data_IF_997128565659
#
_entry.id   IF_997128565659
#
_cell.length_a   1.000
_cell.length_b   1.000
_cell.length_c   1.000
_cell.angle_alpha   90.00
_cell.angle_beta   90.00
_cell.angle_gamma   90.00
#
_symmetry.space_group_name_H-M   'P 1'
#
loop_
_entity.id
_entity.type
_entity.pdbx_description
1 polymer ?
#
# COMPACT_ATOMS: atom_id res chain seq x y z
N UNK A 1 20.74 -69.34 1.00
CA UNK A 1 18.98 -68.60 0.78
C UNK A 1 19.29 -67.45 1.87
N UNK A 2 19.35 -65.95 1.28
CA UNK A 2 18.42 -65.14 1.74
C UNK A 2 18.65 -64.89 3.49
N UNK A 3 19.05 -63.90 4.39
CA UNK A 3 18.66 -62.62 3.87
C UNK A 3 19.99 -61.50 5.16
N UNK A 4 19.76 -60.56 4.40
CA UNK A 4 20.83 -59.38 5.12
C UNK A 4 19.65 -58.93 5.63
N UNK A 5 19.40 -57.93 6.80
CA UNK A 5 19.12 -56.84 7.61
C UNK A 5 20.15 -56.06 8.78
N UNK A 6 21.36 -55.88 8.33
CA UNK A 6 21.19 -54.29 8.71
C UNK A 6 20.98 -53.37 9.79
N UNK A 7 21.67 -53.81 10.95
CA UNK A 7 21.71 -52.21 11.77
C UNK A 7 22.03 -51.19 10.85
N UNK A 8 21.09 -50.09 11.17
CA UNK A 8 21.46 -48.58 11.37
C UNK A 8 21.43 -47.66 11.94
N UNK A 9 22.32 -47.62 12.73
CA UNK A 9 22.13 -46.81 13.96
C UNK A 9 21.65 -45.52 13.59
N UNK A 10 20.51 -44.87 14.46
CA UNK A 10 20.56 -43.45 13.85
C UNK A 10 21.65 -42.47 14.11
N UNK A 11 22.29 -41.89 13.59
CA UNK A 11 23.44 -40.53 13.61
C UNK A 11 22.32 -39.51 13.58
N UNK A 12 21.98 -39.06 14.89
CA UNK A 12 21.39 -37.84 15.34
C UNK A 12 22.54 -36.71 15.09
N UNK A 13 22.64 -36.19 14.01
CA UNK A 13 23.87 -35.16 13.30
C UNK A 13 22.87 -33.40 13.97
N UNK A 14 23.25 -33.18 15.10
CA UNK A 14 23.19 -31.77 15.65
C UNK A 14 23.87 -30.98 14.51
N UNK A 15 22.69 -30.35 13.84
CA UNK A 15 22.87 -29.22 13.17
C UNK A 15 23.02 -27.46 13.88
N UNK A 16 24.57 -27.39 14.67
CA UNK A 16 24.35 -26.45 14.95
C UNK A 16 24.25 -24.98 13.93
N UNK A 17 22.83 -24.40 13.80
CA UNK A 17 22.54 -23.29 13.85
C UNK A 17 23.90 -22.07 14.40
N UNK A 18 24.63 -21.58 13.27
CA UNK A 18 25.20 -20.53 12.90
C UNK A 18 24.18 -19.22 12.67
N UNK A 19 23.37 -18.97 13.59
CA UNK A 19 22.80 -17.28 14.02
C UNK A 19 23.84 -16.33 14.16
N UNK A 20 24.28 -15.77 12.66
CA UNK A 20 25.00 -14.54 12.74
C UNK A 20 24.35 -13.88 13.30
N UNK A 21 24.59 -13.17 14.09
CA UNK A 21 23.96 -12.07 15.05
C UNK A 21 24.20 -10.57 14.41
N UNK A 22 23.89 -10.63 12.90
CA UNK A 22 24.18 -8.71 12.65
C UNK A 22 23.42 -8.17 13.49
N UNK A 23 24.53 -7.37 14.15
CA UNK A 23 24.06 -6.11 15.17
C UNK A 23 23.77 -5.17 14.29
N UNK A 24 22.53 -4.53 14.05
CA UNK A 24 21.96 -3.31 13.23
C UNK A 24 21.96 -2.53 13.91
N UNK A 25 22.98 -1.61 13.73
CA UNK A 25 23.34 -0.54 14.18
C UNK A 25 22.07 0.36 13.37
N UNK A 26 21.03 0.62 13.49
CA UNK A 26 19.92 1.37 13.48
C UNK A 26 20.42 2.79 13.94
N UNK A 27 20.77 3.62 13.31
CA UNK A 27 20.90 4.73 13.61
C UNK A 27 19.02 5.11 13.22
N UNK A 28 18.56 6.20 14.66
CA UNK A 28 17.12 6.22 14.34
C UNK A 28 17.05 7.12 13.04
N UNK A 29 16.93 7.24 11.97
CA UNK A 29 15.91 8.00 11.01
C UNK A 29 14.75 8.44 12.04
N UNK A 30 15.10 9.54 12.46
CA UNK A 30 13.86 10.13 13.09
C UNK A 30 13.27 10.72 11.90
N UNK A 31 12.07 10.07 11.49
CA UNK A 31 10.93 10.72 10.86
C UNK A 31 10.34 11.52 11.17
N UNK A 32 10.95 12.74 11.28
CA UNK A 32 9.50 13.89 11.62
C UNK A 32 8.33 13.39 10.96
N UNK A 33 7.44 13.77 11.41
CA UNK A 33 5.71 13.40 11.07
C UNK A 33 5.39 13.75 9.31
N UNK A 34 6.08 12.90 8.54
CA UNK A 34 5.27 13.75 7.06
C UNK A 34 4.26 13.89 6.59
N UNK A 35 3.45 14.93 7.13
CA UNK A 35 2.35 15.15 6.89
C UNK A 35 2.08 15.51 5.18
N UNK A 36 1.32 14.55 4.74
CA UNK A 36 0.87 15.38 3.34
C UNK A 36 -0.19 15.99 3.40
N UNK A 37 -0.35 17.31 2.41
CA UNK A 37 -1.31 18.63 2.18
C UNK A 37 -2.34 18.34 1.35
N UNK A 38 -3.31 18.45 1.95
CA UNK A 38 -4.56 18.17 0.95
C UNK A 38 -4.90 19.73 0.87
N UNK A 39 -5.03 20.28 -0.59
CA UNK A 39 -5.40 21.61 -0.71
C UNK A 39 -6.55 22.06 -1.89
N UNK A 40 -7.55 22.77 -1.81
CA UNK A 40 -8.62 23.48 -2.87
C UNK A 40 -9.64 22.60 -2.62
N UNK A 41 -10.10 21.88 -1.45
CA UNK A 41 -10.84 20.47 -1.79
C UNK A 41 -12.75 21.34 -2.26
N UNK A 42 -12.76 20.61 -3.19
CA UNK A 42 -14.00 21.41 -3.90
C UNK A 42 -15.18 20.32 -3.93
N UNK A 43 -16.62 20.37 -3.39
CA UNK A 43 -17.98 19.34 -4.47
C UNK A 43 -18.23 19.99 -5.51
N UNK A 44 -18.70 19.07 -6.62
CA UNK A 44 -19.33 18.90 -7.85
C UNK A 44 -19.95 17.94 -7.89
N UNK A 45 -20.34 18.08 -8.88
CA UNK A 45 -21.24 16.48 -9.67
C UNK A 45 -20.82 16.38 -11.14
N UNK A 46 -20.66 15.09 -11.29
CA UNK A 46 -20.58 14.12 -12.02
C UNK A 46 -21.60 13.91 -13.27
N UNK A 47 -22.55 14.45 -13.59
CA UNK A 47 -24.23 13.96 -13.87
C UNK A 47 -24.44 14.42 -12.99
N UNK A 48 -25.29 12.98 -12.23
CA UNK A 48 -26.11 13.05 -10.94
C UNK A 48 -25.18 12.22 -9.73
N UNK A 49 -23.92 11.97 -9.94
CA UNK A 49 -23.03 11.55 -9.09
C UNK A 49 -22.13 13.04 -8.72
N UNK A 50 -21.93 12.70 -7.39
CA UNK A 50 -21.39 13.71 -6.41
C UNK A 50 -19.65 13.27 -6.51
N UNK A 51 -19.17 14.52 -6.66
CA UNK A 51 -17.93 14.29 -6.80
C UNK A 51 -17.02 15.12 -6.11
N UNK A 52 -15.65 14.50 -5.40
CA UNK A 52 -14.97 15.69 -4.45
C UNK A 52 -13.73 15.42 -5.53
N UNK A 53 -13.13 17.02 -5.99
CA UNK A 53 -12.06 17.58 -6.40
C UNK A 53 -11.09 18.01 -5.51
N UNK A 54 -9.95 17.31 -5.44
CA UNK A 54 -8.87 17.96 -4.29
C UNK A 54 -7.60 17.68 -5.33
N UNK A 55 -6.39 18.84 -4.54
CA UNK A 55 -4.74 18.58 -5.15
C UNK A 55 -4.65 17.60 -3.81
N UNK A 56 -4.01 16.80 -4.19
CA UNK A 56 -2.83 16.00 -3.38
C UNK A 56 -1.12 16.21 -3.55
N UNK A 57 -0.55 17.04 -2.55
CA UNK A 57 0.26 17.59 -2.72
C UNK A 57 2.04 16.09 -2.57
N UNK A 58 2.56 16.22 -3.08
CA UNK A 58 3.69 15.41 -3.20
C UNK A 58 3.98 15.80 -2.55
N UNK A 59 5.27 15.21 -1.27
CA UNK A 59 6.43 16.41 -0.46
C UNK A 59 7.79 16.39 -1.12
N UNK A 60 8.14 17.49 -1.52
CA UNK A 60 9.64 17.27 -2.25
C UNK A 60 10.57 16.51 -2.62
N UNK A 61 10.79 15.97 -1.11
CA UNK A 61 12.03 14.46 -0.77
C UNK A 61 11.38 13.63 -1.73
N UNK A 62 9.69 13.24 -1.90
CA UNK A 62 9.45 11.86 -2.89
C UNK A 62 9.32 12.42 -4.20
N UNK A 63 9.14 13.69 -4.16
CA UNK A 63 8.56 14.13 -5.73
C UNK A 63 9.97 13.53 -6.66
N UNK A 64 9.84 13.05 -8.08
CA UNK A 64 9.87 11.71 -8.72
C UNK A 64 10.58 10.40 -8.75
N UNK A 65 10.04 10.24 -7.54
CA UNK A 65 10.23 8.87 -6.86
C UNK A 65 9.15 7.83 -7.32
N UNK A 66 9.08 6.80 -7.64
CA UNK A 66 8.24 5.56 -8.14
C UNK A 66 7.07 5.65 -7.03
N UNK A 67 6.25 5.57 -6.71
CA UNK A 67 4.96 5.39 -5.80
C UNK A 67 3.77 5.13 -5.90
N UNK A 68 3.08 4.87 -5.21
CA UNK A 68 1.10 4.92 -4.78
C UNK A 68 0.61 5.57 -4.79
N UNK A 69 -0.68 6.18 -4.89
CA UNK A 69 -1.54 6.96 -4.60
C UNK A 69 -2.87 6.38 -3.85
N UNK A 70 -3.22 6.32 -3.09
CA UNK A 70 -4.36 5.56 -2.36
C UNK A 70 -5.47 6.58 -1.77
N UNK A 71 -6.41 5.76 -2.09
CA UNK A 71 -7.78 6.31 -1.66
C UNK A 71 -9.24 5.50 -1.00
N UNK A 72 -9.32 5.81 0.05
CA UNK A 72 -9.76 5.12 0.76
C UNK A 72 -11.09 5.32 1.83
N UNK A 73 -12.00 4.81 1.93
CA UNK A 73 -13.00 5.29 3.10
C UNK A 73 -13.05 4.16 4.54
N UNK A 74 -13.42 4.62 5.46
CA UNK A 74 -13.47 3.47 6.82
C UNK A 74 -14.90 4.05 7.21
N UNK A 75 -15.49 2.59 7.87
CA UNK A 75 -16.69 2.91 8.70
C UNK A 75 -16.54 3.89 10.06
N UNK A 76 -16.94 4.62 10.67
CA UNK A 76 -16.93 5.28 12.01
C UNK A 76 -16.13 4.63 12.98
N UNK A 77 -16.27 3.27 13.11
CA UNK A 77 -15.62 2.52 14.07
C UNK A 77 -14.21 2.04 13.44
N UNK A 78 -13.95 2.18 12.63
CA UNK A 78 -12.65 1.82 12.13
C UNK A 78 -12.55 0.19 11.68
N UNK A 79 -13.48 -0.60 11.74
CA UNK A 79 -13.92 -2.01 11.77
C UNK A 79 -13.71 -2.70 10.20
N UNK A 80 -14.22 -1.78 9.07
CA UNK A 80 -14.48 -1.74 8.15
C UNK A 80 -13.77 -1.11 7.02
N UNK A 81 -13.17 -1.01 6.03
CA UNK A 81 -12.79 0.03 5.00
C UNK A 81 -13.17 -0.61 3.68
N UNK A 82 -13.16 0.21 2.02
CA UNK A 82 -12.89 -0.09 0.86
C UNK A 82 -12.01 1.18 0.45
N UNK A 83 -11.81 0.36 -0.54
CA UNK A 83 -10.59 1.27 -1.51
C UNK A 83 -11.18 1.60 -2.75
N UNK A 84 -10.76 3.07 -3.45
CA UNK A 84 -11.27 3.02 -4.84
C UNK A 84 -10.03 2.66 -5.91
N UNK A 85 -10.31 1.42 -6.21
CA UNK A 85 -9.30 1.32 -7.49
C UNK A 85 -9.13 2.05 -8.69
N UNK A 86 -8.55 1.63 -9.27
CA UNK A 86 -7.85 2.35 -10.61
C UNK A 86 -9.33 2.98 -11.37
N UNK A 87 -10.43 1.91 -11.63
CA UNK A 87 -11.11 2.45 -12.22
C UNK A 87 -12.25 3.28 -11.99
N UNK A 88 -11.92 3.34 -10.44
CA UNK A 88 -12.64 4.60 -10.15
C UNK A 88 -14.15 4.11 -9.24
N UNK A 89 -13.82 2.25 -9.02
CA UNK A 89 -14.73 1.37 -8.27
C UNK A 89 -14.41 1.36 -7.09
N UNK A 90 -15.66 1.43 -5.67
CA UNK A 90 -15.31 1.28 -4.93
C UNK A 90 -15.19 -0.41 -4.30
N UNK A 91 -14.11 -0.98 -3.56
CA UNK A 91 -14.04 -2.31 -3.62
C UNK A 91 -13.48 -2.48 -1.79
N UNK A 92 -14.43 -3.46 -1.11
CA UNK A 92 -14.37 -3.87 -0.19
C UNK A 92 -12.65 -4.34 0.62
N UNK A 93 -12.09 -3.96 1.09
CA UNK A 93 -11.06 -4.29 1.77
C UNK A 93 -10.86 -5.27 2.48
N UNK A 94 -10.38 -6.32 2.25
CA UNK A 94 -10.47 -7.59 2.52
C UNK A 94 -8.76 -8.24 3.65
N UNK A 95 -8.13 -6.95 3.97
CA UNK A 95 -7.06 -6.96 4.83
C UNK A 95 -5.59 -7.76 4.27
N UNK A 96 -5.95 -7.78 2.59
CA UNK A 96 -4.32 -8.21 2.24
C UNK A 96 -3.63 -7.26 1.60
N UNK A 97 -3.43 -6.59 0.46
CA UNK A 97 -2.71 -5.26 0.22
C UNK A 97 -3.72 -4.30 -0.15
N UNK A 98 -3.04 -3.02 -0.01
CA UNK A 98 -3.98 -2.25 -0.43
C UNK A 98 -4.01 -2.00 -1.58
N UNK A 99 -5.58 -1.72 -2.19
CA UNK A 99 -5.29 -1.50 -4.17
C UNK A 99 -5.34 0.30 -4.00
N UNK A 100 -4.46 0.35 -5.05
CA UNK A 100 -3.99 1.62 -5.28
C UNK A 100 -4.52 2.50 -6.25
N UNK A 101 -4.95 3.53 -6.73
CA UNK A 101 -6.01 3.98 -7.25
C UNK A 101 -5.17 4.60 -8.14
N UNK A 102 -3.74 4.92 -7.97
CA UNK A 102 -3.14 5.41 -8.87
C UNK A 102 -1.58 4.99 -8.88
N UNK A 103 -1.16 4.32 -9.97
CA UNK A 103 0.48 3.85 -10.17
C UNK A 103 1.33 4.41 -10.42
N UNK A 104 2.08 4.97 -9.71
CA UNK A 104 3.03 6.12 -10.37
C UNK A 104 4.51 5.79 -10.87
N UNK A 105 5.03 4.88 -11.61
CA UNK A 105 6.08 4.27 -11.70
C UNK A 105 7.28 5.06 -12.51
N UNK A 106 6.90 6.09 -13.35
CA UNK A 106 7.66 7.16 -13.74
C UNK A 106 8.00 8.37 -13.01
N UNK A 107 7.53 8.31 -11.26
CA UNK A 107 8.03 9.21 -10.63
C UNK A 107 6.44 10.49 -10.24
N UNK A 108 6.34 10.12 -8.38
CA UNK A 108 5.05 10.87 -8.05
C UNK A 108 5.44 12.28 -8.63
N UNK A 109 4.11 12.87 -8.78
CA UNK A 109 4.12 14.60 -8.72
C UNK A 109 2.92 14.75 -7.84
N UNK A 110 2.87 16.09 -7.39
CA UNK A 110 1.80 16.54 -6.99
C UNK A 110 0.59 16.47 -8.36
N UNK A 111 -0.60 16.11 -7.61
CA UNK A 111 -1.89 15.50 -8.49
C UNK A 111 -3.58 16.10 -8.09
N UNK A 112 -4.34 16.73 -8.73
CA UNK A 112 -5.71 17.00 -8.96
C UNK A 112 -6.05 15.42 -8.95
N UNK A 113 -7.04 15.52 -7.99
CA UNK A 113 -7.86 13.82 -7.50
C UNK A 113 -9.18 15.07 -7.62
N UNK A 114 -9.94 13.72 -8.72
CA UNK A 114 -11.57 13.99 -8.68
C UNK A 114 -11.75 12.51 -8.19
N UNK A 115 -12.99 12.27 -7.03
CA UNK A 115 -12.86 10.88 -6.18
C UNK A 115 -14.77 10.86 -6.62
N UNK A 116 -15.13 10.04 -7.02
CA UNK A 116 -16.57 9.73 -7.20
C UNK A 116 -16.80 9.18 -5.56
N UNK A 117 -17.51 10.45 -5.34
CA UNK A 117 -18.40 9.68 -3.67
C UNK A 117 -19.61 8.84 -4.18
N UNK A 118 -19.45 7.79 -3.66
CA UNK A 118 -20.38 7.22 -4.30
C UNK A 118 -21.94 7.11 -3.40
N UNK A 119 -23.04 6.94 -4.19
CA UNK A 119 -24.18 6.65 -3.57
C UNK A 119 -24.89 5.92 -3.21
N UNK A 120 -24.16 5.26 -3.12
CA UNK A 120 -24.64 4.15 -1.85
C UNK A 120 -24.78 4.70 -0.46
N UNK A 121 -26.21 4.35 0.22
CA UNK A 121 -25.91 4.33 1.40
C UNK A 121 -25.17 3.17 2.46
N UNK A 122 -24.62 2.41 1.68
CA UNK A 122 -23.73 1.80 2.75
C UNK A 122 -22.09 2.77 3.37
N UNK A 123 -21.92 3.38 2.13
CA UNK A 123 -21.01 4.30 2.80
C UNK A 123 -21.12 5.71 4.01
N UNK A 124 -22.44 5.96 4.26
CA UNK A 124 -23.11 7.30 5.17
C UNK A 124 -22.18 6.78 6.01
N UNK A 125 -21.91 8.47 6.79
CA UNK A 125 -21.05 8.69 7.96
C UNK A 125 -19.60 7.81 7.83
N UNK A 126 -19.22 7.13 6.39
CA UNK A 126 -17.91 6.88 5.99
C UNK A 126 -16.85 8.26 6.02
N UNK A 127 -15.47 7.70 6.61
CA UNK A 127 -14.70 8.82 6.56
C UNK A 127 -13.86 8.81 4.91
N UNK A 128 -13.61 9.58 4.21
CA UNK A 128 -12.74 10.05 3.10
C UNK A 128 -11.32 10.24 3.41
N UNK A 129 -10.24 9.18 2.72
CA UNK A 129 -8.86 9.66 3.33
C UNK A 129 -8.41 9.67 1.56
N UNK A 130 -7.03 10.38 1.89
CA UNK A 130 -6.61 10.14 0.76
C UNK A 130 -4.82 10.34 1.30
N UNK A 131 -3.75 9.14 0.49
CA UNK A 131 -2.51 9.37 1.04
C UNK A 131 -1.95 8.19 -0.77
N UNK A 132 -0.44 8.90 0.01
CA UNK A 132 0.74 7.82 -1.21
C UNK A 132 2.01 7.23 0.14
N UNK A 133 2.50 6.82 -0.98
CA UNK A 133 3.62 6.31 -0.59
C UNK A 133 4.53 6.24 -1.85
N UNK A 134 6.08 6.46 -1.44
CA UNK A 134 7.06 6.69 -1.96
C UNK A 134 8.16 5.12 -2.43
N UNK A 135 8.60 4.86 -2.87
CA UNK A 135 9.84 3.93 -2.81
C UNK A 135 11.07 4.90 -2.62
N UNK A 136 11.34 4.40 -1.26
CA UNK A 136 12.29 5.36 -1.13
C UNK A 136 13.67 4.74 -1.55
N UNK A 137 14.99 5.24 -1.57
CA UNK A 137 16.03 4.58 -1.66
C UNK A 137 16.97 3.60 -0.54
N UNK A 138 16.24 3.68 0.22
CA UNK A 138 16.11 2.48 1.29
C UNK A 138 15.71 1.33 0.72
N UNK A 139 14.10 1.55 0.89
CA UNK A 139 13.34 0.47 -0.06
C UNK A 139 13.79 -0.26 -1.27
N UNK A 140 14.24 0.75 -2.27
CA UNK A 140 15.58 0.30 -3.48
C UNK A 140 16.54 -1.12 -2.95
N UNK A 141 17.50 0.24 -1.91
CA UNK A 141 18.30 -1.24 -1.04
C UNK A 141 17.96 -2.25 -0.82
N UNK A 142 16.95 -2.18 -0.37
CA UNK A 142 16.45 -3.43 0.57
C UNK A 142 15.74 -4.86 -1.13
N UNK A 143 15.15 -4.23 -1.98
CA UNK A 143 14.50 -5.09 -2.78
C UNK A 143 15.89 -5.35 -3.67
N UNK A 144 16.88 -4.90 -3.80
CA UNK A 144 17.82 -5.58 -4.26
C UNK A 144 18.68 -6.28 -3.59
N UNK A 145 19.02 -6.12 -1.91
CA UNK A 145 19.77 -6.82 -1.45
C UNK A 145 18.72 -8.14 -1.34
N UNK A 146 17.15 -8.07 -1.65
CA UNK A 146 16.49 -9.44 -1.45
C UNK A 146 16.88 -10.27 -2.96
N UNK A 147 16.77 -9.32 -4.02
CA UNK A 147 16.86 -10.14 -5.57
C UNK A 147 18.58 -10.43 -5.10
N UNK A 148 19.74 -10.09 -4.81
CA UNK A 148 20.45 -10.63 -4.82
C UNK A 148 21.00 -11.72 -3.76
N UNK A 149 20.41 -11.69 -2.32
CA UNK A 149 20.29 -13.10 -1.80
C UNK A 149 19.96 -14.23 -2.48
N UNK A 150 18.39 -14.00 -2.46
CA UNK A 150 18.08 -14.76 -3.76
C UNK A 150 18.67 -15.99 -4.43
N UNK A 151 19.40 -14.78 -5.38
CA UNK A 151 20.56 -15.61 -6.38
C UNK A 151 21.51 -16.60 -5.86
N UNK A 152 21.81 -15.50 -4.62
CA UNK A 152 23.12 -16.16 -4.16
C UNK A 152 22.72 -17.57 -3.33
N UNK A 153 21.51 -17.66 -2.85
CA UNK A 153 20.46 -19.35 -2.26
C UNK A 153 21.08 -20.33 -3.88
N UNK A 154 20.36 -19.74 -4.69
CA UNK A 154 19.88 -20.58 -5.95
C UNK A 154 21.43 -20.95 -6.76
N UNK A 155 22.23 -20.11 -6.59
CA UNK A 155 24.17 -20.73 -7.22
C UNK A 155 24.41 -21.83 -5.85
N UNK A 156 23.73 -21.27 -4.70
CA UNK A 156 24.67 -22.49 -3.35
C UNK A 156 23.77 -23.81 -3.70
N UNK A 157 22.05 -23.92 -3.72
CA UNK A 157 22.29 -24.88 -3.89
C UNK A 157 20.92 -24.85 -5.11
N UNK A 158 21.49 -25.53 -5.58
CA UNK A 158 20.47 -25.29 -7.56
C UNK A 158 19.98 -26.62 -7.50
N UNK A 159 19.79 -27.68 -6.39
CA UNK A 159 18.77 -28.34 -6.65
C UNK A 159 17.45 -28.11 -5.66
N UNK A 160 17.77 -27.41 -5.03
CA UNK A 160 16.92 -26.56 -4.21
C UNK A 160 15.29 -25.67 -4.64
N UNK A 161 14.48 -25.89 -4.63
CA UNK A 161 13.18 -25.25 -4.88
C UNK A 161 13.41 -23.76 -4.33
N UNK A 162 14.11 -22.66 -4.64
CA UNK A 162 13.98 -21.48 -4.40
C UNK A 162 13.12 -20.73 -5.02
N UNK A 163 11.87 -19.57 -4.62
CA UNK A 163 11.27 -19.04 -5.12
C UNK A 163 12.00 -17.75 -5.30
N UNK A 164 11.78 -17.49 -6.59
CA UNK A 164 11.56 -15.86 -6.95
C UNK A 164 11.27 -14.89 -6.52
N UNK A 165 12.18 -13.75 -6.17
CA UNK A 165 11.36 -12.40 -5.51
C UNK A 165 10.64 -12.23 -6.53
N UNK A 166 9.74 -11.65 -5.98
CA UNK A 166 8.28 -10.97 -6.51
C UNK A 166 8.47 -9.48 -6.35
N UNK A 167 9.49 -8.87 -7.06
CA UNK A 167 10.20 -7.58 -7.11
C UNK A 167 8.87 -6.44 -6.92
N UNK A 168 7.90 -6.82 -7.74
CA UNK A 168 6.96 -5.92 -7.87
C UNK A 168 6.28 -5.85 -6.86
N UNK A 169 5.76 -7.12 -6.38
CA UNK A 169 4.74 -6.73 -4.92
C UNK A 169 5.36 -6.53 -3.68
N UNK A 170 7.11 -7.02 -3.86
CA UNK A 170 8.10 -6.31 -2.64
C UNK A 170 8.08 -4.71 -3.02
N UNK A 171 8.28 -4.05 -3.87
CA UNK A 171 8.21 -2.74 -4.24
C UNK A 171 6.75 -1.88 -3.45
N UNK A 172 5.71 -2.64 -3.76
CA UNK A 172 4.26 -2.11 -3.60
C UNK A 172 4.14 -2.21 -2.26
N UNK A 173 4.66 -2.90 -1.05
CA UNK A 173 4.61 -3.61 0.40
C UNK A 173 5.59 -2.43 0.58
N UNK A 174 6.43 -1.92 -0.09
CA UNK A 174 7.31 -1.08 0.88
C UNK A 174 6.96 0.37 0.45
N UNK A 175 6.10 0.85 -0.25
CA UNK A 175 5.48 1.84 -0.35
C UNK A 175 4.62 2.20 0.72
N UNK A 176 3.63 1.36 0.30
CA UNK A 176 2.32 0.71 1.48
C UNK A 176 2.84 1.42 3.22
N UNK A 177 3.70 0.50 3.11
CA UNK A 177 4.66 0.47 4.49
C UNK A 177 4.93 2.05 4.76
N UNK A 178 6.22 2.78 4.10
CA UNK A 178 6.37 3.92 3.68
C UNK A 178 4.90 4.87 4.07
N UNK A 179 3.84 4.90 3.39
CA UNK A 179 2.69 5.70 3.70
C UNK A 179 2.13 5.43 4.97
N UNK A 180 2.06 4.14 5.77
CA UNK A 180 1.99 4.05 7.00
C UNK A 180 2.92 4.48 8.12
N UNK A 181 3.90 4.32 7.87
CA UNK A 181 4.87 4.61 8.75
C UNK A 181 5.37 6.11 9.24
N UNK A 182 4.59 6.86 7.87
CA UNK A 182 5.24 8.05 7.56
C UNK A 182 3.95 9.36 7.80
N UNK A 183 2.98 8.72 8.47
CA UNK A 183 1.56 9.02 8.25
C UNK A 183 0.90 9.96 7.12
N UNK A 184 1.54 9.31 6.32
CA UNK A 184 1.55 10.03 4.86
C UNK A 184 0.04 9.56 3.95
N UNK A 185 -1.28 10.18 4.84
CA UNK A 185 -2.50 9.73 4.21
C UNK A 185 -3.44 11.00 4.91
N UNK A 186 -4.33 11.96 5.26
CA UNK A 186 -5.02 12.23 5.33
C UNK A 186 -6.20 12.25 5.27
N UNK A 187 -7.31 12.74 6.60
CA UNK A 187 -8.97 12.94 6.43
C UNK A 187 -9.02 13.89 5.08
N UNK A 188 -10.09 13.89 4.25
CA UNK A 188 -10.76 14.64 3.22
C UNK A 188 -12.20 14.94 4.11
N UNK A 189 -12.90 14.36 4.01
CA UNK A 189 -14.66 14.64 4.75
C UNK A 189 -14.86 13.47 4.94
N UNK A 190 -15.97 13.70 5.50
CA UNK A 190 -16.91 12.17 6.23
C UNK A 190 -18.05 12.45 4.83
N UNK A 191 -18.65 11.16 4.46
CA UNK A 191 -19.88 10.91 3.62
C UNK A 191 -21.50 10.82 4.48
N UNK A 192 -21.84 12.33 4.33
CA UNK A 192 -22.76 12.75 4.50
C UNK A 192 -24.25 12.65 4.08
N UNK A 193 -25.55 12.49 4.30
CA UNK A 193 -26.62 11.95 3.87
C UNK A 193 -26.77 13.41 2.85
N UNK A 194 -26.44 14.55 3.11
CA UNK A 194 -26.98 15.44 2.07
C UNK A 194 -25.83 15.59 0.67
N UNK A 195 -25.09 14.46 1.07
CA UNK A 195 -24.21 14.41 0.05
C UNK A 195 -24.70 13.63 -1.42
N UNK A 196 -25.75 12.54 -1.20
CA UNK A 196 -27.02 12.41 -1.92
C UNK A 196 -27.67 13.24 -2.75
N UNK A 197 -28.01 14.22 -2.14
CA UNK A 197 -29.49 15.34 -2.81
C UNK A 197 -28.48 16.10 -3.40
N UNK A 198 -27.33 16.11 -3.26
CA UNK A 198 -26.29 17.35 -3.77
C UNK A 198 -26.51 17.60 -5.44
N UNK A 199 -26.79 16.65 -6.38
CA UNK A 199 -26.40 16.36 -7.27
C UNK A 199 -27.94 15.78 -8.12
N UNK A 200 -29.04 16.08 -7.27
CA UNK A 200 -30.30 15.53 -7.69
C UNK A 200 -30.85 16.99 -8.79
N UNK A 201 -31.27 16.89 -10.19
CA UNK A 201 -32.21 17.76 -10.52
C UNK A 201 -32.90 18.90 -9.61
N UNK A 202 -32.97 20.11 -9.25
CA UNK A 202 -34.00 21.21 -8.43
C UNK A 202 -34.65 21.20 -9.48
N UNK A 203 -36.02 20.22 -9.41
CA UNK A 203 -37.12 20.35 -10.10
C UNK A 203 -37.12 22.35 -10.35
N UNK A 204 -37.31 22.03 -11.89
CA UNK A 204 -38.15 23.60 -12.19
C UNK A 204 -39.97 23.00 -12.59
N UNK A 205 -40.73 23.62 -11.82
CA UNK A 205 -41.78 23.84 -12.10
C UNK A 205 -42.08 24.62 -13.48
#
# INVERSE_FOLDING_TARGET
>A
MKSISRVFGVAAMVITSLAASATFAATPFVPGPSTITVANQTLGCAGRMPVVTLNLLVNPEDAGRPGLIYVGVHDPQQTQAALLNQDSAWEAFTGAALIPHIVRRDGLSSVRLSIPLSSSPSYQGWSLYVGYGALTLASEAMVQKAVVAVASVKARYPDRPVPAVDEDHFKRSLIQEDMRKNTKYRFVRAFTPELMSICEPQGGN
#
